data_IF_098429008794
#
_entry.id   IF_098429008794
#
_cell.length_a   1.000
_cell.length_b   1.000
_cell.length_c   1.000
_cell.angle_alpha   90.00
_cell.angle_beta   90.00
_cell.angle_gamma   90.00
#
_symmetry.space_group_name_H-M   'P 1'
#
loop_
_entity.id
_entity.type
_entity.pdbx_description
1 polymer ?
#
# COMPACT_ATOMS: atom_id res chain seq x y z
N UNK A 1 12.06 -22.69 -9.02
CA UNK A 1 11.36 -22.38 -7.87
C UNK A 1 10.88 -20.37 -8.21
N UNK A 2 9.11 -20.46 -8.18
CA UNK A 2 8.64 -18.82 -8.61
C UNK A 2 8.26 -18.93 -6.78
N UNK A 3 9.12 -17.97 -6.49
CA UNK A 3 8.41 -17.18 -4.69
C UNK A 3 7.71 -16.44 -5.04
N UNK A 4 6.80 -16.78 -5.27
CA UNK A 4 5.60 -15.18 -5.21
C UNK A 4 4.77 -15.07 -3.70
N UNK A 5 4.93 -14.06 -3.19
CA UNK A 5 4.14 -13.20 -2.22
C UNK A 5 2.69 -13.78 -2.45
N UNK A 6 2.18 -13.70 -0.68
CA UNK A 6 0.64 -13.83 -0.43
C UNK A 6 -0.41 -13.14 -1.08
N UNK A 7 -1.08 -13.75 -1.86
CA UNK A 7 -2.74 -12.75 -2.13
C UNK A 7 -2.73 -11.77 -1.35
N UNK A 8 -2.82 -11.70 -0.35
CA UNK A 8 -3.12 -10.62 0.41
C UNK A 8 -2.37 -9.55 0.42
N UNK A 9 -1.15 -10.35 0.70
CA UNK A 9 0.10 -8.65 0.60
C UNK A 9 0.29 -8.29 -1.01
N UNK A 10 0.01 -9.20 -2.16
CA UNK A 10 -0.21 -8.62 -3.28
C UNK A 10 -1.54 -7.85 -3.20
N UNK A 11 -2.80 -7.92 -3.15
CA UNK A 11 -3.65 -7.02 -3.14
C UNK A 11 -3.54 -5.43 -2.48
N UNK A 12 -2.89 -6.13 -1.18
CA UNK A 12 -2.53 -4.89 -0.25
C UNK A 12 -1.87 -3.89 -1.14
N UNK A 13 -0.83 -4.44 -1.72
CA UNK A 13 0.47 -3.74 -2.58
C UNK A 13 -0.56 -3.23 -3.44
N UNK A 14 -1.23 -4.09 -4.27
CA UNK A 14 -1.86 -3.34 -5.54
C UNK A 14 -2.94 -2.04 -5.26
N UNK A 15 -3.27 -1.67 -3.78
CA UNK A 15 -4.24 -0.76 -3.65
C UNK A 15 -3.47 -0.03 -3.12
N UNK A 16 -2.45 0.20 -2.70
CA UNK A 16 -1.15 0.81 -2.37
C UNK A 16 -0.34 1.82 -3.70
N UNK A 17 -0.60 1.08 -4.00
CA UNK A 17 0.71 1.29 -6.12
C UNK A 17 -0.71 2.13 -6.61
N UNK A 18 -1.73 2.23 -6.91
CA UNK A 18 -3.43 2.71 -7.48
C UNK A 18 -3.02 4.20 -6.80
N UNK A 19 -3.28 4.05 -5.29
CA UNK A 19 -3.50 5.06 -4.87
C UNK A 19 -2.52 6.31 -4.98
N UNK A 20 -0.97 5.48 -4.54
CA UNK A 20 0.47 6.53 -5.06
C UNK A 20 0.08 6.57 -6.61
N UNK A 21 0.21 6.40 -7.18
CA UNK A 21 -0.31 7.14 -9.08
C UNK A 21 -1.43 7.75 -9.10
N UNK A 22 -2.67 7.77 -8.11
CA UNK A 22 -3.56 8.71 -8.50
C UNK A 22 -2.73 10.31 -7.90
N UNK A 23 -2.32 9.95 -6.74
CA UNK A 23 -1.50 10.85 -6.02
C UNK A 23 -0.55 11.85 -7.27
N UNK A 24 0.71 11.06 -7.86
CA UNK A 24 1.12 11.25 -8.53
C UNK A 24 0.77 11.92 -9.97
N UNK A 25 -0.72 11.39 -10.46
CA UNK A 25 -1.20 11.91 -11.70
C UNK A 25 -2.03 13.36 -11.30
N UNK A 26 -2.76 13.80 -10.08
CA UNK A 26 -2.98 14.70 -9.69
C UNK A 26 -1.91 15.69 -9.52
N UNK A 27 -0.27 15.51 -8.87
CA UNK A 27 0.61 16.56 -9.25
C UNK A 27 0.85 16.97 -10.33
N UNK A 28 1.40 15.99 -11.42
CA UNK A 28 1.52 16.20 -13.21
C UNK A 28 0.42 16.82 -13.41
N UNK A 29 -1.12 16.82 -12.91
CA UNK A 29 -2.38 17.50 -13.65
C UNK A 29 -2.06 19.39 -12.94
N UNK A 30 -1.36 19.02 -12.36
CA UNK A 30 -0.75 20.78 -11.39
C UNK A 30 -1.77 21.50 -10.36
N UNK A 31 -2.66 19.94 -10.01
CA UNK A 31 -3.75 20.12 -9.10
C UNK A 31 -2.99 20.76 -7.70
N UNK A 32 -3.45 21.95 -7.42
CA UNK A 32 -2.65 23.19 -6.12
C UNK A 32 -3.14 22.52 -4.70
N UNK A 33 -2.12 22.06 -3.97
CA UNK A 33 -1.97 21.41 -2.76
C UNK A 33 -3.08 22.07 -1.73
N UNK A 34 -3.47 23.02 -1.97
CA UNK A 34 -4.45 23.67 -1.50
C UNK A 34 -6.39 23.23 -1.60
N UNK A 35 -5.83 22.92 -2.94
CA UNK A 35 -7.48 21.93 -3.45
C UNK A 35 -7.84 21.02 -2.09
N UNK A 36 -9.37 21.13 -2.18
CA UNK A 36 -9.72 19.97 -1.23
C UNK A 36 -9.88 18.43 -1.72
N UNK A 37 -9.16 18.69 -3.26
CA UNK A 37 -8.70 17.25 -3.56
C UNK A 37 -7.54 16.68 -3.16
N UNK A 38 -6.84 17.21 -3.20
CA UNK A 38 -5.23 16.94 -2.15
C UNK A 38 -5.37 16.59 -1.22
N UNK A 39 -5.55 16.83 0.08
CA UNK A 39 -5.36 16.61 1.48
C UNK A 39 -6.30 14.81 1.71
N UNK A 40 -7.52 14.75 0.92
CA UNK A 40 -8.61 13.68 0.85
C UNK A 40 -7.43 12.85 0.18
N UNK A 41 -6.81 13.08 -0.65
CA UNK A 41 -5.97 12.03 -1.49
C UNK A 41 -4.66 11.21 -0.23
N UNK A 42 -3.75 12.28 0.26
CA UNK A 42 -2.90 11.63 1.54
C UNK A 42 -3.59 11.30 2.57
N UNK A 43 -4.91 11.69 3.15
CA UNK A 43 -5.27 10.66 4.61
C UNK A 43 -5.20 8.65 3.90
N UNK A 44 -5.65 9.04 2.71
CA UNK A 44 -6.14 7.73 1.73
C UNK A 44 -5.17 6.48 1.75
N UNK A 45 -3.82 7.63 1.24
CA UNK A 45 -2.40 6.82 1.14
C UNK A 45 -1.94 6.74 2.35
N UNK A 46 -1.94 7.32 3.59
CA UNK A 46 -1.38 6.78 4.48
C UNK A 46 -1.91 5.52 5.10
N UNK A 47 -3.10 5.67 5.05
CA UNK A 47 -4.46 4.30 5.74
C UNK A 47 -3.77 3.14 4.63
N UNK A 48 -3.70 3.02 3.42
CA UNK A 48 -3.25 2.30 2.57
C UNK A 48 -1.84 1.80 2.70
N UNK A 49 -1.14 3.10 3.03
CA UNK A 49 0.07 2.42 3.49
C UNK A 49 0.33 1.48 4.37
N UNK A 50 -0.61 2.00 5.62
CA UNK A 50 -0.58 0.90 6.97
C UNK A 50 -0.92 0.12 6.97
N UNK A 51 -1.85 0.01 6.15
CA UNK A 51 -2.35 -1.57 5.71
C UNK A 51 -1.84 -2.54 5.01
N UNK A 52 -0.92 -2.40 4.68
CA UNK A 52 0.25 -2.89 3.41
C UNK A 52 1.52 -3.21 4.53
N UNK A 53 1.80 -2.43 5.44
CA UNK A 53 2.34 -3.01 6.41
C UNK A 53 2.24 -3.96 7.44
N UNK A 54 0.44 -3.86 7.80
CA UNK A 54 0.58 -5.02 8.79
C UNK A 54 -0.04 -6.25 7.71
N UNK A 55 -0.08 -6.32 6.83
CA UNK A 55 -0.24 -7.49 5.92
C UNK A 55 1.24 -8.16 5.44
N UNK A 56 2.35 -7.35 5.65
CA UNK A 56 3.84 -7.29 4.97
C UNK A 56 4.39 -7.65 6.29
N UNK A 57 3.84 -7.52 7.88
CA UNK A 57 4.28 -8.24 8.87
C UNK A 57 3.69 -9.49 9.15
N UNK A 58 2.22 -9.46 9.06
CA UNK A 58 1.41 -10.67 9.06
C UNK A 58 2.09 -11.67 8.28
N UNK A 59 2.59 -11.52 7.15
CA UNK A 59 3.03 -12.83 6.62
C UNK A 59 4.69 -13.18 6.85
N UNK A 60 5.48 -11.88 7.35
CA UNK A 60 6.94 -12.49 7.89
C UNK A 60 7.04 -13.31 9.28
N UNK A 61 5.33 -13.22 10.44
CA UNK A 61 4.95 -13.27 11.35
C UNK A 61 4.71 -15.21 11.10
N UNK A 62 3.89 -15.33 10.70
CA UNK A 62 3.64 -16.54 9.51
C UNK A 62 4.31 -17.32 9.24
N UNK A 63 5.45 -16.89 8.19
CA UNK A 63 6.79 -17.61 8.27
C UNK A 63 7.59 -18.51 9.42
N UNK A 64 7.86 -16.80 10.28
CA UNK A 64 8.45 -17.50 11.57
C UNK A 64 8.05 -18.20 12.39
N UNK A 65 6.73 -18.59 12.50
CA UNK A 65 6.29 -19.77 13.45
C UNK A 65 6.29 -20.90 12.75
N UNK A 66 6.16 -20.64 11.45
CA UNK A 66 6.41 -22.10 10.30
C UNK A 66 7.25 -22.44 10.47
N UNK A 67 8.80 -21.51 10.74
CA UNK A 67 10.02 -22.17 10.63
C UNK A 67 10.32 -22.79 11.93
N UNK A 68 9.55 -22.69 13.27
CA UNK A 68 10.11 -23.11 14.75
C UNK A 68 9.57 -24.49 14.91
N UNK A 69 9.00 -25.23 13.56
CA UNK A 69 8.07 -26.27 13.77
C UNK A 69 9.34 -27.74 12.95
#
# INVERSE_FOLDING_TARGET
MTISPPDHVVAASEGTFRRLRNLRDRVMESVPATEPAYPKGHHGDDTALAILRVRMREDLHTSRDGSRR
#
